data_IF_568298097881
#
_entry.id   IF_568298097881
#
_cell.length_a   1.000
_cell.length_b   1.000
_cell.length_c   1.000
_cell.angle_alpha   90.00
_cell.angle_beta   90.00
_cell.angle_gamma   90.00
#
_symmetry.space_group_name_H-M   'P 1'
#
loop_
_entity.id
_entity.type
_entity.pdbx_description
1 polymer ?
#
# COMPACT_ATOMS: atom_id res chain seq x y z
N UNK A 1 -3.06 -6.98 -4.14
CA UNK A 1 -1.99 -7.06 -4.32
C UNK A 1 -1.33 -7.44 -5.45
N UNK A 2 -2.23 -8.72 -6.76
CA UNK A 2 -2.35 -8.94 -7.77
C UNK A 2 -1.41 -8.12 -9.08
N UNK A 3 -1.69 -6.68 -8.80
CA UNK A 3 -0.99 -5.64 -9.68
C UNK A 3 0.74 -5.19 -9.54
N UNK A 4 1.10 -5.44 -7.88
CA UNK A 4 2.41 -5.01 -7.39
C UNK A 4 3.08 -6.45 -7.77
N UNK A 5 2.40 -7.62 -7.56
CA UNK A 5 2.96 -8.54 -7.94
C UNK A 5 3.35 -9.02 -9.38
N UNK A 6 2.78 -8.89 -10.10
CA UNK A 6 2.91 -8.87 -11.64
C UNK A 6 3.92 -7.78 -12.13
N UNK A 7 4.23 -6.78 -11.72
CA UNK A 7 4.87 -5.60 -11.58
C UNK A 7 6.31 -5.29 -11.10
N UNK A 8 6.85 -6.52 -10.21
CA UNK A 8 8.06 -6.80 -10.02
C UNK A 8 9.32 -6.68 -10.76
N UNK A 9 9.08 -7.08 -11.69
CA UNK A 9 10.50 -6.85 -12.74
C UNK A 9 10.78 -5.15 -12.66
N UNK A 10 9.50 -4.52 -13.29
CA UNK A 10 9.78 -3.00 -13.21
C UNK A 10 9.51 -2.14 -12.36
N UNK A 11 9.30 -2.43 -10.88
CA UNK A 11 9.48 -1.66 -9.66
C UNK A 11 10.29 -1.16 -9.84
N UNK A 12 12.12 -1.78 -9.92
CA UNK A 12 13.19 -0.83 -9.18
C UNK A 12 13.36 0.40 -10.20
N UNK A 13 12.73 0.29 -11.40
CA UNK A 13 12.68 1.20 -12.53
C UNK A 13 12.00 2.98 -11.83
N UNK A 14 11.36 2.54 -10.90
CA UNK A 14 11.09 3.96 -10.34
C UNK A 14 11.46 4.28 -8.95
N UNK A 15 11.42 5.35 -8.91
CA UNK A 15 12.12 6.18 -7.76
C UNK A 15 10.75 6.15 -6.33
N UNK A 16 9.58 6.35 -6.86
CA UNK A 16 8.17 6.38 -5.86
C UNK A 16 7.46 5.84 -6.59
N UNK A 17 6.57 5.06 -5.39
CA UNK A 17 5.33 4.62 -5.67
C UNK A 17 4.47 4.89 -4.61
N UNK A 18 3.31 5.64 -5.24
CA UNK A 18 1.82 5.48 -4.39
C UNK A 18 0.96 4.75 -4.49
N UNK A 19 0.55 3.89 -3.09
CA UNK A 19 -0.39 3.00 -3.23
C UNK A 19 -1.58 3.48 -2.41
N UNK A 20 -2.91 3.07 -2.84
CA UNK A 20 -3.92 2.75 -1.96
C UNK A 20 -3.86 1.28 -0.70
N UNK A 21 -4.33 1.42 0.59
CA UNK A 21 -3.89 0.68 1.57
C UNK A 21 -5.25 1.21 2.44
N UNK A 22 -6.13 -0.36 3.46
CA UNK A 22 -6.66 -0.04 4.06
C UNK A 22 -5.96 -1.04 5.55
N UNK A 23 -6.67 -0.82 6.87
CA UNK A 23 -6.77 -1.60 7.78
C UNK A 23 -7.59 -2.48 8.24
N UNK A 24 -8.28 -2.66 7.01
CA UNK A 24 -9.65 -3.55 7.47
C UNK A 24 -10.28 -3.92 5.90
N UNK A 25 -10.61 -5.11 5.50
CA UNK A 25 -11.33 -5.86 4.74
C UNK A 25 -12.33 -4.77 3.82
N UNK A 26 -11.78 -4.46 2.95
CA UNK A 26 -12.62 -3.67 1.81
C UNK A 26 -13.78 -4.66 0.73
N UNK A 27 -13.05 -5.47 0.67
CA UNK A 27 -13.17 -7.35 -0.24
C UNK A 27 -12.31 -7.81 0.56
N UNK A 28 -13.15 -9.20 0.78
CA UNK A 28 -12.35 -10.61 1.47
C UNK A 28 -11.31 -11.08 0.90
N UNK A 29 -10.02 -10.88 1.82
CA UNK A 29 -8.65 -11.10 1.54
C UNK A 29 -7.81 -10.24 0.68
N UNK A 30 -8.54 -8.78 0.86
CA UNK A 30 -7.96 -7.94 0.61
C UNK A 30 -6.48 -7.53 1.45
N UNK A 31 -5.47 -7.44 0.58
CA UNK A 31 -3.69 -7.00 0.79
C UNK A 31 -4.57 -5.70 2.06
N UNK A 32 -4.10 -5.64 3.19
CA UNK A 32 -3.78 -4.97 3.82
C UNK A 32 -2.44 -3.82 4.36
N UNK A 33 -2.35 -2.97 4.70
CA UNK A 33 -1.24 -2.02 4.89
C UNK A 33 -0.11 -2.45 5.56
N UNK A 34 0.16 -3.92 6.11
CA UNK A 34 0.91 -4.28 6.84
C UNK A 34 1.49 -5.54 5.76
N UNK A 35 0.67 -6.20 5.05
CA UNK A 35 0.85 -7.15 3.77
C UNK A 35 1.51 -6.02 2.61
N UNK A 36 0.99 -5.14 2.39
CA UNK A 36 1.79 -4.15 1.37
C UNK A 36 3.08 -3.62 1.35
N UNK A 37 3.06 -3.00 3.14
CA UNK A 37 4.61 -2.79 3.64
C UNK A 37 5.70 -3.91 3.80
N UNK A 38 5.40 -4.95 3.66
CA UNK A 38 6.25 -6.27 3.75
C UNK A 38 6.32 -6.54 2.47
N UNK A 39 5.76 -6.83 1.49
CA UNK A 39 5.72 -6.91 0.00
C UNK A 39 7.12 -5.41 -0.58
N UNK A 40 6.54 -4.49 -0.10
CA UNK A 40 7.38 -3.19 -0.52
C UNK A 40 8.96 -3.40 -0.09
N UNK A 41 8.95 -3.87 0.99
CA UNK A 41 10.23 -3.95 1.66
C UNK A 41 11.19 -4.76 0.87
N UNK A 42 10.52 -5.86 0.59
CA UNK A 42 11.26 -7.22 -0.07
C UNK A 42 11.78 -6.32 -1.49
N UNK A 43 11.08 -5.67 -1.94
CA UNK A 43 10.70 -4.56 -3.50
C UNK A 43 11.98 -3.77 -3.28
N UNK A 44 12.66 -3.54 -2.08
CA UNK A 44 13.67 -2.32 -2.21
C UNK A 44 12.76 -1.25 -1.50
N UNK A 45 11.63 -1.30 -1.27
CA UNK A 45 11.16 0.73 -1.04
C UNK A 45 10.65 0.57 0.61
N UNK A 46 10.80 1.83 0.94
CA UNK A 46 10.46 1.87 2.02
C UNK A 46 9.25 3.12 2.52
N UNK A 47 8.12 2.96 3.37
CA UNK A 47 7.07 3.91 3.26
C UNK A 47 7.29 5.42 4.07
N UNK A 48 7.66 6.23 2.99
CA UNK A 48 7.80 7.70 3.72
C UNK A 48 7.04 8.50 3.93
N UNK A 49 5.98 8.13 3.77
CA UNK A 49 4.39 8.69 4.86
C UNK A 49 2.90 8.11 4.04
N UNK A 50 1.99 8.36 5.07
CA UNK A 50 0.56 8.04 4.46
C UNK A 50 -0.40 8.82 5.16
N UNK A 51 -1.05 9.52 3.71
CA UNK A 51 -2.48 10.49 4.19
C UNK A 51 -3.33 9.88 3.90
N UNK A 52 -4.17 10.30 4.83
CA UNK A 52 -5.76 9.53 5.15
C UNK A 52 -6.71 10.16 4.09
N UNK A 53 -6.99 9.18 3.09
CA UNK A 53 -8.71 9.52 2.10
C UNK A 53 -9.38 9.43 3.14
N UNK A 54 -10.40 10.85 3.12
CA UNK A 54 -11.07 10.61 3.49
C UNK A 54 -12.47 10.79 2.66
N UNK A 55 -12.76 9.35 3.08
CA UNK A 55 -13.60 8.14 2.98
C UNK A 55 -14.89 8.54 4.73
N UNK A 56 -15.88 9.22 4.74
CA UNK A 56 -16.78 9.82 5.68
C UNK A 56 -17.25 7.70 6.08
N UNK A 57 -17.15 7.75 7.69
CA UNK A 57 -17.50 6.87 8.69
C UNK A 57 -17.22 5.51 7.78
N UNK A 58 -15.50 4.50 8.06
CA UNK A 58 -15.32 3.44 7.64
C UNK A 58 -15.52 2.67 8.59
N UNK A 59 -15.99 1.23 8.47
CA UNK A 59 -16.65 0.46 9.91
C UNK A 59 -15.64 0.12 11.00
N UNK A 60 -16.17 -0.13 11.55
CA UNK A 60 -15.15 0.13 13.33
C UNK A 60 -13.61 0.97 13.23
N UNK A 61 -13.90 2.00 12.87
CA UNK A 61 -12.42 3.13 12.56
C UNK A 61 -11.56 2.45 11.59
N UNK A 62 -12.42 1.64 11.16
CA UNK A 62 -11.22 1.30 9.36
C UNK A 62 -10.64 3.07 9.09
N UNK A 63 -9.77 2.60 8.31
CA UNK A 63 -8.62 3.83 7.92
C UNK A 63 -8.57 3.24 6.47
N UNK A 64 -8.34 4.53 5.20
CA UNK A 64 -7.66 4.20 4.02
C UNK A 64 -6.77 5.09 3.89
N UNK A 65 -5.85 4.48 3.09
CA UNK A 65 -4.85 5.83 2.75
C UNK A 65 -3.76 5.67 1.69
N UNK A 66 -3.49 6.95 1.15
CA UNK A 66 -2.69 6.83 0.03
C UNK A 66 -1.22 6.60 0.54
N UNK A 67 -0.68 5.56 0.15
CA UNK A 67 0.71 5.61 1.29
C UNK A 67 1.60 5.44 0.23
N UNK A 68 2.80 6.49 0.36
CA UNK A 68 4.51 6.59 -0.45
C UNK A 68 5.16 5.97 -0.07
N UNK A 69 5.73 5.25 -0.79
CA UNK A 69 7.02 4.26 -0.66
C UNK A 69 7.96 5.31 -1.70
N UNK A 70 9.11 4.76 -1.00
CA UNK A 70 10.41 5.45 -2.44
C UNK A 70 11.28 4.53 -1.96
N UNK A 71 12.31 4.62 -2.88
CA UNK A 71 13.14 3.06 -2.92
C UNK A 71 14.27 3.75 -1.76
N UNK A 72 14.75 2.68 -1.63
CA UNK A 72 16.08 2.87 -1.04
C UNK A 72 17.43 2.96 -1.52
#
# INVERSE_FOLDING_TARGET
MLILEGAKDILPCFRYIKCEATNFEVYAGCCQLPDLDAFMLKQGFRQKGRFVLSRSNPPRGGRQWDVLYGHV
#
